data_IF_411194948395
#
_entry.id   IF_411194948395
#
_cell.length_a   1.000
_cell.length_b   1.000
_cell.length_c   1.000
_cell.angle_alpha   90.00
_cell.angle_beta   90.00
_cell.angle_gamma   90.00
#
_symmetry.space_group_name_H-M   'P 1'
#
loop_
_entity.id
_entity.type
_entity.pdbx_description
1 polymer ?
#
# COMPACT_ATOMS: atom_id res chain seq x y z
N UNK A 1 3.81 -12.72 0.43
CA UNK A 1 2.32 -11.68 0.34
C UNK A 1 2.64 -10.70 -0.93
N UNK A 2 3.28 -10.03 -1.10
CA UNK A 2 3.48 -9.16 -2.57
C UNK A 2 4.05 -9.50 -3.46
N UNK A 3 5.07 -10.39 -3.81
CA UNK A 3 5.76 -11.06 -4.66
C UNK A 3 4.36 -11.89 -5.68
N UNK A 4 3.63 -12.35 -4.52
CA UNK A 4 2.01 -12.64 -4.94
C UNK A 4 1.24 -11.69 -6.13
N UNK A 5 0.98 -11.06 -5.48
CA UNK A 5 0.35 -9.87 -5.39
C UNK A 5 0.58 -8.96 -6.58
N UNK A 6 1.63 -8.48 -6.68
CA UNK A 6 2.51 -8.14 -8.31
C UNK A 6 2.33 -8.72 -9.43
N UNK A 7 2.50 -9.90 -9.18
CA UNK A 7 2.71 -11.28 -9.94
C UNK A 7 0.82 -11.37 -10.80
N UNK A 8 -0.02 -11.09 -9.54
CA UNK A 8 -1.55 -11.33 -10.04
C UNK A 8 -1.73 -10.12 -10.95
N UNK A 9 -1.33 -8.64 -10.69
CA UNK A 9 -1.81 -7.63 -10.96
C UNK A 9 -1.11 -7.30 -12.46
N UNK A 10 0.27 -8.26 -12.60
CA UNK A 10 0.63 -7.88 -13.89
C UNK A 10 0.41 -9.18 -14.85
N UNK A 11 -0.58 -9.92 -14.39
CA UNK A 11 -1.65 -10.98 -15.03
C UNK A 11 -0.12 -12.53 -15.39
N UNK A 12 0.81 -12.79 -14.21
CA UNK A 12 1.64 -13.68 -14.44
C UNK A 12 1.15 -14.97 -13.79
N UNK A 13 0.48 -14.71 -12.19
CA UNK A 13 -0.83 -15.80 -11.59
C UNK A 13 -2.04 -14.92 -11.93
N UNK A 14 -2.58 -16.68 -11.28
CA UNK A 14 -4.15 -15.73 -11.17
C UNK A 14 -4.20 -15.73 -9.45
N UNK A 15 -5.22 -14.74 -9.89
CA UNK A 15 -5.62 -14.00 -8.39
C UNK A 15 -6.55 -15.83 -7.85
N UNK A 16 -6.69 -15.92 -6.03
CA UNK A 16 -7.18 -16.80 -6.13
C UNK A 16 -9.08 -16.59 -5.61
N UNK A 17 -9.57 -17.97 -5.69
CA UNK A 17 -11.76 -17.54 -6.16
C UNK A 17 -11.58 -16.80 -5.22
N UNK A 18 -11.51 -17.29 -3.81
CA UNK A 18 -11.64 -16.28 -2.67
C UNK A 18 -10.63 -15.79 -2.15
N UNK A 19 -10.16 -14.25 -1.46
CA UNK A 19 -9.02 -13.98 -1.11
C UNK A 19 -9.29 -14.03 0.60
N UNK A 20 -8.32 -14.65 1.18
CA UNK A 20 -8.60 -14.91 2.23
C UNK A 20 -9.38 -13.53 3.49
N UNK A 21 -8.98 -12.27 2.97
CA UNK A 21 -9.44 -11.89 3.84
C UNK A 21 -10.57 -10.72 2.74
N UNK A 22 -12.29 -10.47 2.85
CA UNK A 22 -12.61 -9.84 2.16
C UNK A 22 -12.75 -8.08 2.03
N UNK A 23 -12.97 -7.50 1.18
CA UNK A 23 -13.23 -6.33 1.40
C UNK A 23 -13.95 -5.09 2.27
N UNK A 24 -15.09 -6.00 2.64
CA UNK A 24 -15.96 -5.76 3.57
C UNK A 24 -15.37 -5.71 5.07
N UNK A 25 -14.27 -6.18 4.97
CA UNK A 25 -13.09 -5.90 6.61
C UNK A 25 -13.34 -4.76 7.00
N UNK A 26 -12.64 -4.07 6.25
CA UNK A 26 -12.79 -2.25 6.21
C UNK A 26 -14.08 -1.59 7.02
N UNK A 27 -15.48 -2.10 7.08
CA UNK A 27 -16.78 -1.71 7.65
C UNK A 27 -16.52 -2.18 9.12
N UNK A 28 -15.79 -3.25 9.50
CA UNK A 28 -15.73 -3.48 10.86
C UNK A 28 -15.49 -1.84 11.98
N UNK A 29 -16.51 -1.98 13.01
CA UNK A 29 -16.43 -1.46 13.81
C UNK A 29 -15.23 -1.22 14.54
N UNK A 30 -14.73 0.35 15.77
CA UNK A 30 -13.49 0.03 15.71
C UNK A 30 -13.77 -0.58 17.48
N UNK A 31 -15.25 -1.45 17.87
CA UNK A 31 -15.21 -2.05 19.08
C UNK A 31 -15.25 -3.32 18.39
N UNK A 32 -15.31 -3.58 17.42
CA UNK A 32 -15.05 -5.29 17.26
C UNK A 32 -13.66 -5.56 17.18
N UNK A 33 -13.50 -6.75 17.75
CA UNK A 33 -12.17 -7.19 18.50
C UNK A 33 -10.97 -7.32 17.61
N UNK A 34 -11.09 -7.35 16.59
CA UNK A 34 -10.21 -7.25 15.60
C UNK A 34 -11.05 -6.22 14.41
N UNK A 35 -10.30 -5.07 14.33
CA UNK A 35 -11.10 -4.11 13.03
C UNK A 35 -9.80 -3.62 12.17
N UNK A 36 -10.14 -3.04 11.18
CA UNK A 36 -9.10 -1.95 10.10
C UNK A 36 -8.33 -1.21 10.78
N UNK A 37 -8.61 -0.60 11.99
CA UNK A 37 -7.49 0.17 12.48
C UNK A 37 -6.56 0.04 13.34
N UNK A 38 -7.12 -1.35 13.94
CA UNK A 38 -6.01 -1.90 15.00
C UNK A 38 -4.27 -2.38 13.78
N UNK A 39 -4.52 -2.64 12.84
CA UNK A 39 -3.64 -2.63 12.18
C UNK A 39 -2.62 -1.25 11.54
N UNK A 40 -1.53 -1.07 11.86
CA UNK A 40 -0.67 -0.32 11.55
C UNK A 40 -0.76 0.74 10.32
N UNK A 41 -0.38 1.92 10.46
CA UNK A 41 -0.65 2.60 9.02
C UNK A 41 -0.39 2.15 8.11
N UNK A 42 1.19 1.43 8.04
CA UNK A 42 1.54 0.92 6.65
C UNK A 42 1.34 -0.56 6.55
N UNK A 43 0.69 -1.41 7.14
CA UNK A 43 -0.25 -2.53 7.19
C UNK A 43 -1.39 -1.91 6.27
N UNK A 44 -2.18 -1.21 6.53
CA UNK A 44 -3.55 -0.34 6.17
C UNK A 44 -3.18 0.06 4.52
N UNK A 45 -1.86 1.00 4.69
CA UNK A 45 -1.93 1.35 3.34
C UNK A 45 -1.65 0.63 2.26
N UNK A 46 -0.80 -0.89 2.43
CA UNK A 46 -0.40 -1.86 1.41
C UNK A 46 -1.63 -2.59 1.47
N UNK A 47 -2.90 -2.73 2.52
CA UNK A 47 -3.57 -3.43 2.48
C UNK A 47 -4.89 -3.15 1.64
N UNK A 48 -5.18 -1.95 1.79
CA UNK A 48 -5.95 -1.85 0.91
C UNK A 48 -6.10 -1.69 -0.35
N UNK A 49 -5.37 -0.74 -0.73
CA UNK A 49 -5.14 -1.82 -2.53
C UNK A 49 -5.22 -2.84 -2.76
N UNK A 50 -4.78 -3.88 -1.92
CA UNK A 50 -4.49 -5.26 -2.32
C UNK A 50 -5.82 -6.04 -2.10
N UNK A 51 -6.83 -5.29 -1.64
CA UNK A 51 -8.10 -5.77 -1.02
C UNK A 51 -9.04 -5.36 -2.34
N UNK A 52 -8.96 -3.92 -2.59
CA UNK A 52 -9.55 -3.84 -4.06
C UNK A 52 -9.08 -4.16 -5.15
N UNK A 53 -7.81 -4.76 -5.53
CA UNK A 53 -7.37 -5.04 -6.52
C UNK A 53 -7.77 -7.10 -6.78
N UNK A 54 -7.45 -7.42 -5.39
CA UNK A 54 -7.76 -9.01 -5.28
C UNK A 54 -9.83 -9.09 -4.96
N UNK A 55 -10.44 -8.26 -4.65
CA UNK A 55 -11.66 -8.23 -5.09
C UNK A 55 -12.21 -8.46 -6.15
N UNK A 56 -11.40 -7.16 -7.38
CA UNK A 56 -12.18 -7.37 -8.40
C UNK A 56 -11.26 -7.87 -9.12
N UNK A 57 -10.62 -9.28 -8.34
CA UNK A 57 -9.05 -9.77 -9.39
C UNK A 57 -8.47 -9.14 -10.45
N UNK A 58 -8.01 -7.63 -10.39
CA UNK A 58 -7.79 -7.04 -11.61
C UNK A 58 -6.04 -7.88 -12.06
N UNK A 59 -5.95 -7.55 -13.11
CA UNK A 59 -4.73 -8.06 -13.69
C UNK A 59 -4.75 -7.74 -15.31
N UNK A 60 -3.69 -7.08 -15.54
CA UNK A 60 -3.23 -6.15 -16.39
C UNK A 60 -1.97 -6.68 -17.21
N UNK A 61 -1.87 -7.30 -18.53
CA UNK A 61 -0.18 -7.44 -19.42
C UNK A 61 -0.28 -6.25 -20.72
N UNK A 62 0.74 -6.15 -20.55
CA UNK A 62 1.21 -4.79 -21.83
C UNK A 62 1.89 -5.82 -22.81
N UNK A 63 2.44 -5.35 -23.94
CA UNK A 63 3.29 -5.52 -25.04
C UNK A 63 4.99 -5.76 -24.21
N UNK A 64 5.05 -5.24 -22.67
CA UNK A 64 6.17 -5.36 -22.39
C UNK A 64 6.28 -5.91 -21.27
N UNK A 65 5.38 -7.02 -20.97
CA UNK A 65 5.24 -8.10 -19.81
C UNK A 65 6.13 -9.22 -20.19
N UNK A 66 7.07 -9.34 -19.77
CA UNK A 66 8.08 -10.90 -19.41
C UNK A 66 7.31 -11.43 -19.34
N UNK A 67 7.83 -12.65 -20.47
CA UNK A 67 7.64 -13.92 -20.07
C UNK A 67 8.22 -14.91 -18.19
N UNK A 68 7.39 -15.01 -17.96
CA UNK A 68 7.82 -15.96 -16.45
C UNK A 68 8.13 -17.31 -16.65
N UNK A 69 7.32 -18.46 -17.67
CA UNK A 69 6.96 -19.25 -17.78
C UNK A 69 7.92 -20.24 -17.25
N UNK A 70 9.29 -20.04 -17.22
CA UNK A 70 10.38 -20.41 -16.61
C UNK A 70 10.73 -20.77 -15.09
N UNK A 71 10.10 -19.54 -14.49
CA UNK A 71 9.17 -19.75 -12.79
C UNK A 71 8.45 -20.50 -11.91
N UNK A 72 7.13 -21.01 -13.19
CA UNK A 72 7.04 -22.09 -12.58
C UNK A 72 7.22 -23.27 -12.60
N UNK A 73 7.56 -23.44 -11.42
CA UNK A 73 7.51 -25.12 -10.85
C UNK A 73 6.32 -25.86 -10.49
N UNK A 74 6.56 -26.98 -11.45
CA UNK A 74 5.07 -27.98 -11.90
C UNK A 74 4.73 -28.01 -9.93
N UNK A 75 4.73 -27.40 -9.00
CA UNK A 75 3.80 -28.11 -7.43
C UNK A 75 2.13 -27.37 -7.44
N UNK A 76 1.57 -28.52 -7.56
CA UNK A 76 0.77 -28.69 -7.46
C UNK A 76 0.06 -27.72 -6.27
N UNK A 77 0.70 -27.23 -5.36
CA UNK A 77 0.40 -26.17 -4.67
C UNK A 77 -0.60 -25.16 -4.55
N UNK A 78 -1.47 -24.57 -3.78
CA UNK A 78 -2.42 -23.11 -4.24
C UNK A 78 -1.23 -22.38 -3.98
N UNK A 79 -0.79 -21.52 -5.09
CA UNK A 79 0.03 -20.41 -4.40
C UNK A 79 -0.46 -19.57 -3.67
N UNK A 80 -1.40 -19.19 -3.24
CA UNK A 80 -2.38 -18.40 -2.13
C UNK A 80 -2.72 -18.97 -0.92
N UNK A 81 -2.53 -20.49 -0.43
CA UNK A 81 -3.27 -21.36 0.89
C UNK A 81 -1.85 -20.24 1.63
N UNK A 82 -2.61 -20.72 2.65
CA UNK A 82 -1.86 -19.79 4.44
C UNK A 82 -2.08 -21.23 5.07
N UNK A 83 -1.49 -21.55 5.04
CA UNK A 83 -1.71 -23.50 5.67
C UNK A 83 -1.37 -23.54 6.80
N UNK A 84 -1.41 -22.41 7.33
CA UNK A 84 -2.03 -22.36 9.36
C UNK A 84 -2.97 -22.88 9.86
N UNK A 85 -2.95 -23.09 10.90
CA UNK A 85 -4.30 -23.64 12.09
C UNK A 85 -4.52 -21.90 12.05
N UNK A 86 -3.60 -21.28 12.62
CA UNK A 86 -3.88 -19.89 12.72
C UNK A 86 -4.59 -19.09 12.30
N UNK A 87 -3.94 -19.18 11.01
CA UNK A 87 -4.73 -18.06 10.00
C UNK A 87 -6.29 -18.39 9.61
N UNK A 88 -6.11 -19.96 9.19
CA UNK A 88 -7.51 -20.44 9.03
C UNK A 88 -8.34 -20.22 10.65
N UNK A 89 -8.55 -20.36 11.68
CA UNK A 89 -9.09 -19.43 12.49
C UNK A 89 -9.67 -17.93 12.77
N UNK A 90 -8.50 -17.51 12.22
CA UNK A 90 -8.80 -16.00 11.95
C UNK A 90 -9.59 -15.14 11.42
N UNK A 91 -9.40 -15.97 9.87
CA UNK A 91 -10.35 -15.68 8.59
C UNK A 91 -11.64 -16.07 9.02
N UNK A 92 -11.92 -17.20 9.60
CA UNK A 92 -13.31 -17.54 9.96
C UNK A 92 -13.81 -16.65 11.04
N UNK A 93 -13.08 -16.36 11.93
CA UNK A 93 -13.45 -15.06 12.84
C UNK A 93 -14.02 -13.59 12.05
N UNK A 94 -13.12 -13.71 11.04
CA UNK A 94 -13.52 -12.46 10.47
C UNK A 94 -15.03 -12.45 9.72
N UNK A 95 -15.05 -13.81 8.56
CA UNK A 95 -16.44 -13.99 8.22
C UNK A 95 -17.37 -14.12 8.85
N UNK A 96 -17.16 -14.89 10.47
CA UNK A 96 -18.59 -14.57 11.28
C UNK A 96 -19.12 -13.14 11.78
N UNK A 97 -17.50 -12.34 11.68
CA UNK A 97 -18.30 -10.90 12.12
C UNK A 97 -18.77 -10.21 10.79
N UNK A 98 -18.43 -10.73 10.01
CA UNK A 98 -19.46 -9.87 8.34
C UNK A 98 -21.17 -10.21 8.44
N UNK A 99 -21.52 -11.77 9.35
CA UNK A 99 -22.78 -11.82 9.51
C UNK A 99 -23.65 -11.05 9.85
N UNK A 100 -22.82 -10.37 11.57
CA UNK A 100 -23.39 -9.11 12.02
C UNK A 100 -23.18 -7.85 11.68
N UNK A 101 -22.75 -7.45 10.38
CA UNK A 101 -23.16 -6.07 9.72
C UNK A 101 -24.29 -6.19 9.43
N UNK A 102 -25.10 -5.03 9.79
CA UNK A 102 -26.27 -4.93 8.88
C UNK A 102 -26.58 -4.18 7.35
N UNK A 103 -27.12 -4.78 6.98
CA UNK A 103 -27.38 -4.52 5.56
C UNK A 103 -27.23 -5.59 4.51
N UNK A 104 -27.88 -5.23 2.86
CA UNK A 104 -27.51 -6.08 2.09
C UNK A 104 -26.07 -6.54 1.94
N UNK A 105 -26.18 -8.11 1.49
CA UNK A 105 -24.87 -8.38 1.07
C UNK A 105 -23.83 -7.48 -0.57
N UNK A 106 -24.41 -6.86 -1.28
CA UNK A 106 -24.51 -6.13 -2.00
C UNK A 106 -24.19 -4.65 -1.59
N UNK A 107 -25.01 -4.09 -0.85
CA UNK A 107 -24.58 -2.61 -0.04
C UNK A 107 -23.41 -3.04 0.66
N UNK A 108 -23.04 -3.85 0.86
CA UNK A 108 -22.05 -3.41 2.55
C UNK A 108 -20.99 -3.49 1.29
N UNK A 109 -20.72 -4.40 0.08
CA UNK A 109 -19.83 -4.83 -0.89
C UNK A 109 -19.69 -3.53 -1.01
N UNK A 110 -20.69 -2.76 -1.68
CA UNK A 110 -20.37 -1.54 -2.46
C UNK A 110 -19.80 -0.36 -1.48
N UNK A 111 -20.43 -0.04 -0.63
CA UNK A 111 -19.57 0.70 0.42
C UNK A 111 -18.35 0.41 1.04
N UNK A 112 -17.81 -0.75 1.09
CA UNK A 112 -16.81 -1.53 1.60
C UNK A 112 -15.76 -0.86 0.39
N UNK A 113 -15.71 -1.12 -0.98
CA UNK A 113 -14.97 -0.42 -1.93
C UNK A 113 -15.09 0.79 -2.32
N UNK A 114 -16.08 1.99 -1.60
CA UNK A 114 -16.04 3.20 -1.81
C UNK A 114 -15.45 3.54 -0.45
N UNK A 115 -15.53 2.91 0.49
CA UNK A 115 -14.82 3.72 1.65
C UNK A 115 -12.66 2.99 1.97
N UNK A 116 -12.44 1.85 0.89
CA UNK A 116 -11.53 1.71 0.63
C UNK A 116 -11.27 2.52 -0.63
N UNK A 117 -11.36 3.28 -1.38
CA UNK A 117 -11.08 4.57 -2.23
C UNK A 117 -11.12 5.62 -1.40
N UNK A 118 -11.82 5.94 -0.56
CA UNK A 118 -12.07 7.10 -0.07
C UNK A 118 -10.63 7.50 1.26
N UNK A 119 -10.30 5.93 1.73
CA UNK A 119 -9.94 6.11 2.35
C UNK A 119 -8.02 6.84 1.55
N UNK A 120 -7.73 5.34 0.52
CA UNK A 120 -6.55 5.87 0.40
C UNK A 120 -6.32 7.32 -1.03
N UNK A 121 -7.20 8.06 -1.06
CA UNK A 121 -7.59 9.14 -2.35
C UNK A 121 -7.27 10.52 -0.74
N UNK A 122 -8.16 10.08 0.51
CA UNK A 122 -8.02 11.36 1.32
C UNK A 122 -6.70 11.01 2.24
N UNK A 123 -5.46 9.81 1.67
CA UNK A 123 -3.93 10.16 2.43
C UNK A 123 -3.05 10.29 1.39
N UNK A 124 -3.40 10.92 0.36
CA UNK A 124 -2.32 11.45 -0.46
C UNK A 124 -1.51 12.38 -0.24
N UNK A 125 -0.32 12.24 -0.30
CA UNK A 125 0.51 13.05 0.16
C UNK A 125 0.88 14.42 -1.15
N UNK A 126 1.35 15.57 -0.52
CA UNK A 126 1.16 16.77 -2.09
C UNK A 126 2.05 16.38 -3.10
N UNK A 127 3.09 15.22 -3.18
CA UNK A 127 3.61 14.69 -3.89
C UNK A 127 2.72 13.74 -4.78
N UNK A 128 1.80 13.38 -4.52
CA UNK A 128 1.02 12.37 -5.13
C UNK A 128 1.14 10.85 -4.53
N UNK A 129 1.95 10.76 -4.11
CA UNK A 129 2.63 9.34 -3.24
C UNK A 129 1.49 9.26 -2.10
N UNK A 130 1.42 7.71 -2.10
CA UNK A 130 -0.01 7.12 -1.02
C UNK A 130 1.18 7.21 0.18
N UNK A 131 1.42 7.81 1.18
CA UNK A 131 1.98 7.79 2.48
C UNK A 131 3.22 7.56 2.43
N UNK A 132 3.78 8.55 0.96
CA UNK A 132 4.99 8.65 1.33
C UNK A 132 5.73 6.84 0.77
N UNK A 133 5.17 6.08 0.52
CA UNK A 133 5.95 4.61 0.40
C UNK A 133 5.40 3.98 -1.12
N UNK A 134 6.63 3.44 -1.28
CA UNK A 134 6.70 3.15 -2.80
C UNK A 134 5.77 2.11 -3.19
N UNK A 135 5.48 1.49 -2.15
CA UNK A 135 4.74 -0.23 -2.35
C UNK A 135 3.09 0.07 -2.01
N UNK A 136 2.67 0.82 -0.75
CA UNK A 136 1.30 1.31 -1.25
C UNK A 136 1.09 2.29 -2.05
N UNK A 137 2.16 3.32 -3.05
CA UNK A 137 1.72 4.08 -4.06
C UNK A 137 1.46 3.11 -5.02
N UNK A 138 2.57 2.28 -5.27
CA UNK A 138 2.24 1.16 -6.19
C UNK A 138 1.20 0.36 -6.10
N UNK A 139 0.54 0.16 -5.39
CA UNK A 139 -0.44 -0.83 -5.20
C UNK A 139 -1.81 0.37 -5.38
N UNK A 140 -1.88 1.00 -5.05
CA UNK A 140 -2.98 2.24 -5.52
C UNK A 140 -3.16 2.29 -6.59
N UNK A 141 -2.24 3.00 -7.50
CA UNK A 141 -2.24 2.84 -8.76
C UNK A 141 -3.22 1.97 -9.67
N UNK A 142 -2.60 0.44 -8.81
CA UNK A 142 -3.27 -0.64 -9.66
C UNK A 142 -4.66 -0.97 -9.10
N UNK A 143 -5.10 -0.14 -8.10
CA UNK A 143 -6.42 -0.42 -7.29
C UNK A 143 -7.46 0.69 -7.73
N UNK A 144 -6.94 1.90 -8.45
CA UNK A 144 -7.78 2.65 -9.15
C UNK A 144 -8.01 2.45 -10.42
N UNK A 145 -7.15 1.41 -11.22
CA UNK A 145 -7.28 1.07 -12.41
C UNK A 145 -8.13 -0.19 -12.36
N UNK A 146 -8.54 -1.01 -11.08
CA UNK A 146 -9.23 -1.79 -11.04
C UNK A 146 -10.23 -1.29 -10.50
N UNK A 147 -10.79 0.23 -10.11
CA UNK A 147 -11.77 0.63 -9.86
C UNK A 147 -12.16 1.53 -11.20
N UNK A 148 -11.69 1.58 -12.10
CA UNK A 148 -12.49 1.80 -13.66
C UNK A 148 -11.38 3.05 -13.93
N UNK A 149 -10.63 3.75 -13.15
CA UNK A 149 -9.69 4.71 -13.39
C UNK A 149 -8.66 4.59 -14.95
N UNK A 150 -8.85 5.73 -15.54
CA UNK A 150 -7.96 5.78 -16.57
C UNK A 150 -6.63 6.19 -16.44
N UNK A 151 -5.36 5.73 -17.03
CA UNK A 151 -4.14 5.60 -16.83
C UNK A 151 -3.76 7.35 -16.34
N UNK A 152 -4.94 7.90 -17.20
CA UNK A 152 -4.54 9.85 -17.71
C UNK A 152 -5.08 10.46 -16.70
N UNK A 153 -6.02 9.36 -15.47
CA UNK A 153 -6.47 10.18 -14.81
C UNK A 153 -5.48 11.00 -13.90
N UNK A 154 -5.56 12.12 -13.36
CA UNK A 154 -4.64 13.36 -12.62
C UNK A 154 -3.91 12.60 -11.49
N UNK A 155 -5.06 11.91 -10.37
CA UNK A 155 -4.59 11.02 -9.97
C UNK A 155 -3.31 10.14 -9.98
N UNK A 156 -3.52 9.00 -10.50
CA UNK A 156 -2.57 8.06 -11.14
C UNK A 156 -1.36 9.10 -11.98
N UNK A 157 -1.73 9.86 -12.85
CA UNK A 157 -0.58 10.53 -13.32
C UNK A 157 0.45 11.02 -12.40
N UNK A 158 0.00 11.67 -11.06
CA UNK A 158 0.65 12.51 -10.12
C UNK A 158 0.93 11.54 -9.18
N UNK A 159 0.67 10.26 -8.77
CA UNK A 159 1.29 9.43 -7.86
C UNK A 159 2.49 7.90 -8.91
N UNK A 160 2.42 8.49 -10.41
CA UNK A 160 3.86 8.18 -10.96
C UNK A 160 4.72 9.29 -10.82
N UNK A 161 4.27 10.09 -11.37
CA UNK A 161 5.67 11.14 -10.98
C UNK A 161 5.66 11.30 -9.31
N UNK A 162 5.00 11.28 -8.35
CA UNK A 162 5.45 10.79 -7.37
C UNK A 162 6.68 9.85 -7.13
N UNK A 163 6.59 8.72 -7.56
CA UNK A 163 7.57 7.52 -7.21
C UNK A 163 8.60 7.65 -8.16
N UNK A 164 8.54 8.58 -9.27
CA UNK A 164 8.97 9.11 -9.85
C UNK A 164 10.42 10.07 -9.35
N UNK A 165 9.96 11.04 -8.24
CA UNK A 165 10.76 11.96 -7.95
C UNK A 165 11.51 11.49 -6.77
N UNK A 166 11.47 10.09 -6.43
CA UNK A 166 12.49 9.82 -5.19
C UNK A 166 13.15 8.65 -5.91
N UNK A 167 13.80 8.78 -6.87
CA UNK A 167 14.73 8.13 -7.80
C UNK A 167 16.23 8.62 -7.09
N UNK A 168 16.66 7.45 -6.80
CA UNK A 168 18.34 7.95 -6.63
C UNK A 168 19.20 7.22 -7.54
N UNK A 169 20.70 7.38 -7.81
CA UNK A 169 21.61 6.50 -8.16
C UNK A 169 22.60 6.25 -7.21
N UNK A 170 22.48 4.73 -7.83
CA UNK A 170 23.58 3.62 -6.44
C UNK A 170 24.31 3.30 -7.46
N UNK A 171 26.03 2.90 -7.48
CA UNK A 171 26.76 2.68 -8.55
C UNK A 171 26.41 2.99 -9.73
N UNK A 172 25.85 4.07 -10.86
CA UNK A 172 25.59 4.39 -11.81
C UNK A 172 24.23 4.08 -12.22
N UNK A 173 23.41 2.60 -11.35
CA UNK A 173 22.18 2.17 -11.53
C UNK A 173 21.39 2.94 -11.02
N UNK A 174 19.86 2.99 -11.88
CA UNK A 174 18.93 3.71 -11.08
C UNK A 174 18.22 3.04 -10.19
N UNK A 175 17.96 3.31 -8.57
CA UNK A 175 17.08 3.13 -7.93
C UNK A 175 16.50 3.99 -7.10
N UNK A 176 14.53 3.04 -6.70
CA UNK A 176 13.83 3.92 -6.04
C UNK A 176 13.76 3.53 -4.47
N UNK A 177 14.04 4.79 -4.28
CA UNK A 177 13.59 4.66 -2.60
C UNK A 177 12.39 4.07 -2.27
N UNK A 178 12.51 3.45 -1.36
CA UNK A 178 10.89 3.18 -0.98
C UNK A 178 10.12 4.12 -0.05
N UNK A 179 10.76 4.86 1.16
CA UNK A 179 10.53 5.88 1.54
C UNK A 179 11.80 7.19 1.70
N UNK A 180 10.89 8.60 1.78
CA UNK A 180 12.01 9.59 1.88
C UNK A 180 12.43 9.39 3.64
N UNK A 181 13.38 9.75 4.32
CA UNK A 181 13.87 9.74 5.61
C UNK A 181 14.42 11.13 5.90
N UNK A 182 13.75 11.94 4.71
CA UNK A 182 14.41 13.66 4.94
C UNK A 182 14.16 14.47 6.52
N UNK A 183 13.09 14.23 7.51
CA UNK A 183 12.51 14.70 8.29
C UNK A 183 13.64 14.01 9.56
N UNK A 184 13.56 12.73 9.88
CA UNK A 184 14.13 11.80 10.55
C UNK A 184 16.08 12.16 10.26
N UNK A 185 16.29 12.34 9.42
CA UNK A 185 17.67 12.42 9.17
C UNK A 185 18.44 13.72 9.78
N UNK A 186 16.74 15.02 9.16
CA UNK A 186 17.66 16.64 9.55
C UNK A 186 17.44 16.42 11.04
N UNK A 187 16.51 16.05 11.61
CA UNK A 187 16.85 16.03 13.53
C UNK A 187 17.55 15.28 14.23
N UNK A 188 18.20 14.02 13.72
CA UNK A 188 19.24 13.55 13.73
C UNK A 188 20.78 14.28 13.79
N UNK A 189 20.88 14.72 12.25
CA UNK A 189 21.56 15.84 12.14
C UNK A 189 22.06 16.79 13.05
N UNK A 190 20.50 17.68 13.50
CA UNK A 190 20.33 18.58 14.36
C UNK A 190 21.08 18.50 15.36
N UNK A 191 20.65 17.44 16.40
CA UNK A 191 21.17 16.81 17.67
C UNK A 191 22.56 16.38 17.99
N UNK A 192 22.92 15.92 16.55
CA UNK A 192 24.26 15.32 16.84
C UNK A 192 25.41 16.57 16.59
N UNK A 193 25.02 17.42 15.79
CA UNK A 193 25.38 18.88 15.57
C UNK A 193 25.92 19.48 17.10
N UNK A 194 24.68 19.84 17.87
CA UNK A 194 24.65 20.36 19.09
C UNK A 194 24.99 19.48 20.16
N UNK A 195 24.91 18.74 20.15
CA UNK A 195 25.92 17.99 21.28
C UNK A 195 27.30 17.96 20.98
N UNK A 196 28.45 18.53 19.28
CA UNK A 196 29.12 18.73 19.01
C UNK A 196 29.62 19.96 19.11
N UNK A 197 28.76 20.57 19.98
CA UNK A 197 29.02 22.08 20.52
C UNK A 197 28.76 22.96 19.74
N UNK A 198 27.87 22.88 18.20
CA UNK A 198 27.57 23.46 17.23
C UNK A 198 26.67 24.38 18.31
N UNK A 199 26.70 25.39 18.46
CA UNK A 199 25.33 26.91 18.89
C UNK A 199 24.28 26.74 18.20
N UNK A 200 23.03 26.70 18.83
CA UNK A 200 21.76 26.23 18.47
C UNK A 200 21.60 28.14 17.48
N UNK A 201 22.10 28.80 18.25
CA UNK A 201 22.28 30.19 17.29
C UNK A 201 22.87 30.06 15.59
N UNK A 202 23.36 28.64 15.34
CA UNK A 202 23.93 29.06 13.99
C UNK A 202 23.30 28.75 13.13
N UNK A 203 23.33 29.42 11.59
CA UNK A 203 22.71 28.97 10.73
C UNK A 203 22.19 27.84 10.20
N UNK A 204 23.48 26.84 10.50
CA UNK A 204 23.40 25.30 10.27
C UNK A 204 22.19 24.79 10.77
N UNK A 205 22.61 25.31 11.99
CA UNK A 205 20.85 25.16 13.11
C UNK A 205 19.58 25.60 12.62
N UNK A 206 19.74 26.94 12.61
CA UNK A 206 18.73 27.48 12.17
C UNK A 206 17.92 27.25 10.46
N UNK A 207 18.61 26.77 9.72
CA UNK A 207 18.26 25.94 8.75
C UNK A 207 17.35 24.81 9.00
N UNK A 208 17.90 24.01 9.65
CA UNK A 208 17.24 22.73 9.89
C UNK A 208 16.27 23.17 10.55
N UNK A 209 15.55 23.77 11.43
CA UNK A 209 14.78 24.10 12.36
C UNK A 209 13.90 24.94 11.37
N UNK A 210 14.05 25.44 10.57
CA UNK A 210 12.97 25.97 9.77
C UNK A 210 12.38 24.98 8.61
N UNK A 211 13.40 23.93 7.77
CA UNK A 211 13.21 23.04 7.41
C UNK A 211 12.38 21.89 7.96
N UNK A 212 12.16 21.62 8.84
CA UNK A 212 11.59 20.80 9.97
C UNK A 212 10.52 21.34 10.34
N UNK A 213 9.80 22.55 10.42
CA UNK A 213 8.98 23.19 11.23
C UNK A 213 7.27 23.65 9.77
N UNK A 214 8.61 23.54 8.29
CA UNK A 214 8.00 23.05 7.56
C UNK A 214 7.28 22.38 6.65
N UNK A 215 7.54 21.06 7.05
CA UNK A 215 7.12 19.85 6.83
C UNK A 215 6.45 19.26 7.69
#
# INVERSE_FOLDING_TARGET
MFTKVMLALTGQIKWPKSFHLPIEFILFPTTFPVNFFDFSVYARANLTPILIAADRKFSIKTKHTPDLSDLYVHRNEDLWDLDSSEWRSFFSFIYDGMKQLVGTPFELHRLALHRAEQYMLNRIEQDGTFYSYFSSTFLMIFALMALGYSKKYPVIVRAVQGLKSIKTTIDGHTHIQYTTATVWNTALLSYSLQEAGVPSASAAIQNILTLVVQT
#
